data_IF_140384258008
#
_entry.id   IF_140384258008
#
_cell.length_a   1.000
_cell.length_b   1.000
_cell.length_c   1.000
_cell.angle_alpha   90.00
_cell.angle_beta   90.00
_cell.angle_gamma   90.00
#
_symmetry.space_group_name_H-M   'P 1'
#
loop_
_entity.id
_entity.type
_entity.pdbx_description
1 polymer ?
#
# COMPACT_ATOMS: atom_id res chain seq x y z
N UNK A 1 -3.21 9.18 29.36
CA UNK A 1 -3.33 8.14 28.85
C UNK A 1 -1.80 6.95 29.61
N UNK A 2 -1.75 5.74 29.77
CA UNK A 2 -0.45 5.34 29.93
C UNK A 2 -0.57 4.76 28.97
N UNK A 3 0.61 4.31 28.65
CA UNK A 3 1.22 3.57 27.67
C UNK A 3 2.20 2.27 27.45
N UNK A 4 1.86 1.18 27.38
CA UNK A 4 2.60 -0.08 27.87
C UNK A 4 3.59 -0.07 26.81
N UNK A 5 4.74 -0.51 28.07
CA UNK A 5 6.21 -0.53 27.39
C UNK A 5 6.28 -2.22 27.16
N UNK A 6 6.39 -2.58 25.81
CA UNK A 6 6.53 -3.67 25.03
C UNK A 6 8.16 -4.17 25.31
N UNK A 7 8.68 -5.61 25.90
CA UNK A 7 9.66 -5.84 26.06
C UNK A 7 10.27 -6.11 24.96
N UNK A 8 11.76 -6.50 25.01
CA UNK A 8 12.65 -7.00 23.70
C UNK A 8 12.11 -8.34 23.06
N UNK A 9 10.98 -9.07 23.13
CA UNK A 9 10.47 -9.95 23.03
C UNK A 9 10.16 -9.91 21.14
N UNK A 10 10.58 -10.20 20.12
CA UNK A 10 10.61 -10.30 18.68
C UNK A 10 9.13 -10.71 18.23
N UNK A 11 9.10 -11.81 19.28
CA UNK A 11 7.25 -13.03 18.71
C UNK A 11 6.18 -12.07 19.35
N UNK A 12 6.50 -11.22 20.27
CA UNK A 12 5.10 -10.39 20.88
C UNK A 12 5.02 -9.18 19.86
N UNK A 13 6.45 -8.22 19.62
CA UNK A 13 5.92 -6.94 18.33
C UNK A 13 5.71 -7.65 17.49
N UNK A 14 6.03 -8.40 16.67
CA UNK A 14 5.67 -9.36 15.57
C UNK A 14 4.02 -9.68 15.76
N UNK A 15 3.42 -10.08 17.05
CA UNK A 15 2.16 -10.53 16.88
C UNK A 15 1.15 -8.70 16.84
N UNK A 16 1.81 -7.95 17.30
CA UNK A 16 1.30 -6.64 17.92
C UNK A 16 1.07 -5.54 16.72
N UNK A 17 2.22 -6.48 15.64
CA UNK A 17 2.55 -5.92 14.18
C UNK A 17 1.04 -6.54 13.55
N UNK A 18 0.87 -7.87 13.52
CA UNK A 18 0.08 -8.33 12.49
C UNK A 18 -1.25 -8.09 13.18
N UNK A 19 -1.34 -8.21 14.57
CA UNK A 19 -3.10 -7.60 14.79
C UNK A 19 -3.33 -6.18 14.03
N UNK A 20 -2.50 -4.91 14.86
CA UNK A 20 -2.48 -4.28 13.84
C UNK A 20 -2.89 -4.00 12.53
N UNK A 21 -2.10 -4.56 11.58
CA UNK A 21 -2.09 -4.91 10.36
C UNK A 21 -3.67 -5.24 9.79
N UNK A 22 -3.62 -6.46 10.08
CA UNK A 22 -4.99 -7.57 9.91
C UNK A 22 -6.35 -6.88 10.75
N UNK A 23 -6.27 -6.05 11.23
CA UNK A 23 -7.92 -5.60 11.48
C UNK A 23 -8.63 -5.18 10.17
N UNK A 24 -9.54 -5.79 10.11
CA UNK A 24 -10.96 -5.87 9.33
C UNK A 24 -11.16 -4.30 8.59
N UNK A 25 -11.29 -3.21 9.47
CA UNK A 25 -11.33 -1.93 9.11
C UNK A 25 -9.89 -1.17 8.45
N UNK A 26 -8.70 -1.75 8.61
CA UNK A 26 -7.26 -0.98 8.59
C UNK A 26 -7.09 -0.76 7.24
N UNK A 27 -7.86 -1.08 6.17
CA UNK A 27 -7.62 -1.29 4.38
C UNK A 27 -5.63 -0.98 4.13
N UNK A 28 -5.12 -2.10 4.81
CA UNK A 28 -3.64 -2.20 4.42
C UNK A 28 -3.09 -0.80 4.85
N UNK A 29 -3.19 -0.99 6.24
CA UNK A 29 -2.94 1.03 6.59
C UNK A 29 -0.83 1.03 6.17
N UNK A 30 -0.93 2.46 5.89
CA UNK A 30 0.17 3.09 5.38
C UNK A 30 1.00 3.08 7.14
N UNK A 31 2.32 2.84 6.68
CA UNK A 31 3.47 2.96 7.62
C UNK A 31 3.09 4.26 9.33
N UNK A 32 2.44 5.22 8.29
CA UNK A 32 2.55 6.05 9.20
C UNK A 32 1.37 6.09 10.03
N UNK A 33 0.05 5.23 9.56
CA UNK A 33 -1.38 5.20 10.14
C UNK A 33 -0.76 4.08 11.42
N UNK A 34 -0.32 2.87 11.16
CA UNK A 34 0.22 1.99 12.24
C UNK A 34 0.52 2.22 13.35
N UNK A 35 1.50 3.24 13.02
CA UNK A 35 2.74 3.95 14.17
C UNK A 35 1.64 4.55 14.99
N UNK A 36 0.82 5.45 14.49
CA UNK A 36 -0.13 6.49 15.09
C UNK A 36 -0.85 5.39 16.04
N UNK A 37 -1.24 4.06 15.40
CA UNK A 37 -2.47 3.48 16.12
C UNK A 37 -1.89 2.82 17.22
N UNK A 38 -1.11 2.17 16.82
CA UNK A 38 0.26 1.51 17.79
C UNK A 38 0.41 2.21 19.17
N UNK A 39 1.39 3.59 18.69
CA UNK A 39 1.50 4.65 19.50
C UNK A 39 0.85 5.12 20.57
N UNK A 40 -0.67 4.85 20.54
CA UNK A 40 -1.74 5.45 21.22
C UNK A 40 -1.70 4.38 22.70
N UNK A 41 -1.58 3.05 22.52
CA UNK A 41 -1.23 2.28 23.57
C UNK A 41 -0.10 1.48 23.77
N UNK A 42 0.56 1.63 23.25
CA UNK A 42 2.40 0.70 22.82
C UNK A 42 3.28 1.40 22.86
N UNK A 43 4.35 1.28 22.97
CA UNK A 43 5.97 1.65 23.11
C UNK A 43 7.14 0.70 22.79
N UNK A 44 7.94 0.93 22.87
CA UNK A 44 9.05 -0.17 22.48
C UNK A 44 10.53 1.15 21.33
N UNK A 45 11.58 0.79 22.19
CA UNK A 45 13.03 1.49 21.14
C UNK A 45 12.67 0.81 19.97
N UNK A 46 12.65 1.10 18.95
CA UNK A 46 12.30 1.28 17.18
C UNK A 46 11.50 0.91 16.72
N UNK A 47 10.23 0.97 17.61
CA UNK A 47 8.75 1.00 17.33
C UNK A 47 8.53 1.38 15.75
N UNK A 48 9.11 2.57 15.54
CA UNK A 48 8.75 2.96 13.74
C UNK A 48 9.35 2.44 13.06
N UNK A 49 10.84 2.40 13.07
CA UNK A 49 11.49 1.42 12.12
C UNK A 49 11.06 -0.18 12.06
N UNK A 50 10.66 -0.88 13.04
CA UNK A 50 10.02 -2.44 12.90
C UNK A 50 8.48 -2.05 12.38
N UNK A 51 7.79 -1.04 12.52
CA UNK A 51 6.60 -0.96 11.77
C UNK A 51 6.87 -0.45 10.03
N UNK A 52 7.61 0.03 9.82
CA UNK A 52 8.22 0.60 8.63
C UNK A 52 8.84 -0.91 7.94
N UNK A 53 9.15 -1.82 8.53
CA UNK A 53 9.69 -2.98 7.67
C UNK A 53 9.03 -3.73 7.83
N UNK A 54 7.67 -3.90 8.78
CA UNK A 54 6.49 -4.89 8.49
C UNK A 54 5.66 -4.42 7.33
N UNK A 55 5.60 -3.35 7.39
CA UNK A 55 4.56 -2.56 6.42
C UNK A 55 5.02 -2.82 4.99
N UNK A 56 6.73 -2.74 4.84
CA UNK A 56 7.21 -2.87 3.59
C UNK A 56 7.25 -4.49 2.87
N UNK A 57 7.12 -5.39 4.10
CA UNK A 57 7.45 -6.52 3.89
C UNK A 57 5.53 -6.91 2.88
N UNK A 58 4.72 -6.24 3.09
CA UNK A 58 3.10 -6.40 2.65
C UNK A 58 3.42 -6.44 1.19
N UNK A 59 2.67 -6.93 0.22
CA UNK A 59 2.53 -7.17 -1.20
C UNK A 59 1.27 -5.79 -1.78
N UNK A 60 0.53 -5.85 -0.38
CA UNK A 60 -0.43 -5.12 -1.27
C UNK A 60 -0.40 -3.48 -0.90
N UNK A 61 0.28 -3.38 0.69
CA UNK A 61 1.07 -2.01 0.93
C UNK A 61 2.11 -1.64 0.15
N UNK A 62 2.90 -2.68 -0.91
CA UNK A 62 3.87 -2.33 -1.82
C UNK A 62 3.13 -1.50 -3.13
N UNK A 63 2.30 -2.11 -3.86
CA UNK A 63 0.91 -2.41 -4.73
C UNK A 63 0.70 -0.51 -4.47
N UNK A 64 -0.28 -0.38 -3.60
CA UNK A 64 -0.77 0.95 -2.82
C UNK A 64 0.10 1.92 -3.18
N UNK A 65 1.54 1.83 -2.82
CA UNK A 65 2.49 3.18 -2.08
C UNK A 65 3.34 3.24 -3.65
N UNK A 66 2.71 2.63 -5.39
CA UNK A 66 3.12 3.09 -6.12
C UNK A 66 2.31 4.40 -6.81
N UNK A 67 1.51 5.12 -5.78
CA UNK A 67 1.07 6.96 -5.94
C UNK A 67 0.49 7.00 -7.45
N UNK A 68 -0.37 6.14 -7.64
CA UNK A 68 -1.03 6.87 -8.65
C UNK A 68 -2.21 7.47 -8.89
N UNK A 69 -1.92 8.56 -8.69
CA UNK A 69 -2.99 9.98 -8.43
C UNK A 69 -3.98 10.19 -9.70
N UNK A 70 -4.41 9.35 -10.65
CA UNK A 70 -5.15 9.89 -11.70
C UNK A 70 -5.39 8.47 -12.04
N UNK A 71 -6.87 8.42 -12.60
CA UNK A 71 -7.30 7.04 -13.49
C UNK A 71 -7.39 7.87 -14.54
N UNK A 72 -6.78 7.10 -15.83
CA UNK A 72 -6.55 7.25 -17.40
C UNK A 72 -7.95 6.24 -17.50
N UNK A 73 -9.09 6.74 -18.62
CA UNK A 73 -9.96 6.38 -19.33
C UNK A 73 -9.57 6.09 -20.71
N UNK A 74 -9.54 4.88 -20.95
CA UNK A 74 -9.47 4.63 -22.56
C UNK A 74 -10.69 4.11 -23.03
N UNK A 75 -10.77 5.01 -24.24
CA UNK A 75 -12.26 4.21 -24.76
C UNK A 75 -12.48 3.29 -26.13
N UNK A 76 -12.47 2.33 -26.39
CA UNK A 76 -12.10 1.71 -27.74
C UNK A 76 -13.71 2.00 -28.30
N UNK A 77 -13.53 2.62 -29.25
CA UNK A 77 -14.75 2.51 -30.31
C UNK A 77 -15.30 1.79 -30.88
N UNK A 78 -14.55 0.90 -31.64
CA UNK A 78 -14.83 -0.51 -32.40
C UNK A 78 -15.17 -1.49 -30.89
N UNK A 79 -14.82 -1.91 -30.06
CA UNK A 79 -15.71 -2.90 -29.09
C UNK A 79 -16.25 -2.33 -28.29
N UNK A 80 -16.29 -0.76 -28.24
CA UNK A 80 -17.11 -0.26 -27.60
C UNK A 80 -16.57 -0.60 -25.49
N UNK A 81 -15.68 -1.20 -25.30
CA UNK A 81 -14.69 -1.26 -24.29
C UNK A 81 -14.33 0.08 -23.70
N UNK A 82 -13.78 -0.01 -22.14
CA UNK A 82 -13.72 1.10 -21.34
C UNK A 82 -12.97 0.93 -20.74
N UNK A 83 -11.22 1.28 -20.24
CA UNK A 83 -10.42 0.37 -19.90
C UNK A 83 -9.82 1.70 -18.98
N UNK A 84 -9.84 1.23 -17.44
CA UNK A 84 -9.57 2.04 -16.41
C UNK A 84 -7.85 1.91 -15.91
N UNK A 85 -7.17 2.89 -16.40
CA UNK A 85 -5.76 2.49 -15.99
C UNK A 85 -5.31 3.54 -14.61
N UNK A 86 -4.50 2.77 -13.72
CA UNK A 86 -4.11 3.91 -12.68
C UNK A 86 -3.20 4.60 -12.87
N UNK A 87 -2.98 5.41 -13.17
CA UNK A 87 -1.39 6.22 -13.49
C UNK A 87 -0.99 7.14 -12.73
N UNK A 88 -0.04 7.51 -12.39
CA UNK A 88 0.72 9.50 -12.49
C UNK A 88 0.38 10.67 -13.15
N UNK A 89 0.17 11.76 -13.23
CA UNK A 89 -0.05 12.98 -13.35
C UNK A 89 1.63 13.04 -14.22
N UNK A 90 2.42 12.80 -13.84
CA UNK A 90 3.80 13.34 -14.28
C UNK A 90 4.26 12.23 -15.48
N UNK A 91 3.47 11.21 -15.73
CA UNK A 91 3.98 10.41 -16.63
C UNK A 91 4.37 11.14 -17.69
N UNK A 92 5.87 10.97 -18.48
CA UNK A 92 5.63 11.32 -19.85
C UNK A 92 5.31 10.77 -21.01
N UNK A 93 4.45 10.88 -21.81
CA UNK A 93 3.99 10.37 -22.93
C UNK A 93 4.59 9.02 -23.14
N UNK A 94 6.06 8.37 -23.24
CA UNK A 94 6.43 7.16 -23.45
C UNK A 94 5.85 6.53 -22.39
N UNK A 95 6.05 6.59 -21.20
CA UNK A 95 5.35 6.07 -19.87
C UNK A 95 4.10 5.50 -20.03
N UNK A 96 3.08 6.43 -20.51
CA UNK A 96 1.84 6.56 -21.03
C UNK A 96 1.26 5.72 -22.29
N UNK A 97 2.57 5.56 -23.51
CA UNK A 97 2.75 4.84 -24.30
C UNK A 97 2.60 3.19 -23.59
N UNK A 98 3.84 2.80 -22.50
CA UNK A 98 4.13 1.30 -22.37
C UNK A 98 2.82 0.95 -21.55
N UNK A 99 1.99 1.81 -20.54
CA UNK A 99 1.02 1.54 -20.12
C UNK A 99 -0.04 1.32 -20.53
N UNK A 100 -0.26 1.77 -21.89
CA UNK A 100 -1.31 1.55 -23.03
C UNK A 100 -0.76 0.02 -23.46
N UNK A 101 0.38 -0.28 -23.94
CA UNK A 101 1.05 -1.45 -24.90
C UNK A 101 0.67 -2.77 -23.82
N UNK A 102 1.39 -2.47 -22.34
CA UNK A 102 1.24 -3.45 -21.02
C UNK A 102 -0.12 -3.74 -21.35
N UNK A 103 -1.37 -3.06 -20.83
CA UNK A 103 -2.55 -3.48 -21.03
C UNK A 103 -3.35 -3.93 -21.97
N UNK A 104 -3.13 -3.71 -23.76
CA UNK A 104 -3.47 -4.41 -24.73
C UNK A 104 -2.78 -5.88 -24.92
N UNK A 105 -1.45 -6.03 -24.35
CA UNK A 105 -1.27 -6.92 -24.09
C UNK A 105 -1.77 -8.10 -23.46
N UNK A 106 -1.96 -7.48 -22.26
CA UNK A 106 -3.03 -8.53 -21.25
C UNK A 106 -4.56 -8.36 -21.59
N UNK A 107 -4.52 -8.02 -22.82
CA UNK A 107 -6.02 -8.27 -23.52
C UNK A 107 -6.06 -9.65 -24.74
N UNK A 108 -5.03 -9.79 -25.44
CA UNK A 108 -4.69 -10.63 -25.96
C UNK A 108 -3.99 -12.31 -25.26
N UNK A 109 -4.61 -12.83 -24.33
CA UNK A 109 -4.53 -14.00 -23.57
C UNK A 109 -5.71 -13.83 -22.38
#
# INVERSE_FOLDING_TARGET
VTRLVVPNDASLREALLTEAHSSPFSIHPSSTKMYHDLKQHFWWSGMKRDVATFVSKCLICQQTQRRHDTIWVVVDRLTKSTHFLPIRKDYSVSRLAEALLTEAHSFSR
#
